data_IF_922512342650
#
_entry.id   IF_922512342650
#
_cell.length_a   1.000
_cell.length_b   1.000
_cell.length_c   1.000
_cell.angle_alpha   90.00
_cell.angle_beta   90.00
_cell.angle_gamma   90.00
#
_symmetry.space_group_name_H-M   'P 1'
#
loop_
_entity.id
_entity.type
_entity.pdbx_description
1 polymer ?
#
# COMPACT_ATOMS: atom_id res chain seq x y z
N UNK A 1 2.60 7.95 -20.85
CA UNK A 1 2.00 7.59 -19.53
C UNK A 1 1.87 5.95 -19.69
N UNK A 2 1.35 5.76 -21.38
CA UNK A 2 0.80 4.08 -20.96
C UNK A 2 2.39 2.68 -20.89
N UNK A 3 3.59 3.56 -20.99
CA UNK A 3 4.84 2.78 -20.53
C UNK A 3 4.87 3.02 -19.07
N UNK A 4 4.61 3.87 -18.18
CA UNK A 4 4.51 3.53 -16.74
C UNK A 4 3.04 2.60 -16.12
N UNK A 5 2.24 2.43 -16.75
CA UNK A 5 0.95 1.61 -16.63
C UNK A 5 1.75 -0.18 -16.98
N UNK A 6 2.08 0.09 -18.13
CA UNK A 6 3.15 -1.70 -18.00
C UNK A 6 4.20 -2.11 -17.19
N UNK A 7 4.87 -0.72 -16.83
CA UNK A 7 5.68 -1.09 -16.14
C UNK A 7 5.07 -1.53 -14.30
N UNK A 8 4.36 -0.49 -14.08
CA UNK A 8 3.58 -0.97 -12.74
C UNK A 8 2.91 -2.53 -12.76
N UNK A 9 2.49 -2.95 -14.18
CA UNK A 9 1.84 -3.85 -13.93
C UNK A 9 2.78 -5.33 -13.61
N UNK A 10 4.00 -5.11 -14.98
CA UNK A 10 5.23 -5.86 -14.73
C UNK A 10 5.91 -6.20 -12.70
N UNK A 11 5.76 -5.23 -12.86
CA UNK A 11 6.13 -5.00 -10.69
C UNK A 11 5.23 -5.89 -9.45
N UNK A 12 4.39 -5.70 -10.08
CA UNK A 12 3.32 -6.33 -9.47
C UNK A 12 3.05 -7.97 -9.69
N UNK A 13 2.81 -8.25 -11.10
CA UNK A 13 3.47 -9.67 -11.48
C UNK A 13 4.57 -10.16 -10.40
N UNK A 14 5.59 -9.50 -11.21
CA UNK A 14 7.08 -9.93 -10.45
C UNK A 14 6.83 -10.34 -8.62
N UNK A 15 6.38 -9.26 -8.05
CA UNK A 15 6.33 -9.29 -6.77
C UNK A 15 5.61 -10.44 -6.62
N UNK A 16 4.46 -10.79 -7.02
CA UNK A 16 3.27 -11.56 -7.20
C UNK A 16 4.47 -13.32 -6.70
N UNK A 17 5.00 -13.04 -8.28
CA UNK A 17 5.69 -14.60 -8.12
C UNK A 17 6.96 -14.68 -7.44
N UNK A 18 7.74 -13.75 -7.03
CA UNK A 18 8.24 -13.72 -6.29
C UNK A 18 7.80 -14.33 -4.56
N UNK A 19 6.86 -13.77 -4.35
CA UNK A 19 6.31 -14.11 -3.30
C UNK A 19 5.61 -15.76 -3.24
N UNK A 20 4.94 -16.36 -4.12
CA UNK A 20 4.43 -17.43 -4.69
C UNK A 20 6.03 -18.59 -4.37
N UNK A 21 6.80 -18.21 -4.52
CA UNK A 21 7.72 -19.13 -4.30
C UNK A 21 8.89 -18.85 -3.53
N UNK A 22 8.29 -18.31 -2.52
CA UNK A 22 9.16 -17.76 -0.89
C UNK A 22 8.39 -18.37 -0.17
N UNK A 23 9.18 -18.36 1.11
CA UNK A 23 8.09 -18.94 2.98
C UNK A 23 7.03 -17.77 3.12
N UNK A 24 6.10 -18.20 2.90
CA UNK A 24 4.74 -16.88 3.21
C UNK A 24 5.28 -15.99 4.14
N UNK A 25 5.54 -16.26 5.65
CA UNK A 25 6.14 -15.44 6.57
C UNK A 25 6.78 -14.87 6.49
N UNK A 26 7.76 -14.70 5.50
CA UNK A 26 9.03 -13.31 4.98
C UNK A 26 7.94 -12.08 4.41
N UNK A 27 6.88 -11.98 4.67
CA UNK A 27 5.58 -11.16 3.71
C UNK A 27 4.42 -10.95 4.72
N UNK A 28 4.30 -9.65 4.55
CA UNK A 28 3.26 -8.95 5.29
C UNK A 28 2.71 -7.77 4.32
N UNK A 29 1.44 -7.97 4.48
CA UNK A 29 0.71 -7.24 3.45
C UNK A 29 -0.30 -6.28 4.88
N UNK A 30 0.22 -4.61 4.30
CA UNK A 30 -0.60 -3.07 5.12
C UNK A 30 -1.61 -3.31 3.84
N UNK A 31 -2.69 -3.19 4.16
CA UNK A 31 -3.56 -2.55 3.29
C UNK A 31 -3.67 -0.82 3.80
N UNK A 32 -3.29 0.01 2.84
CA UNK A 32 -3.19 1.68 2.85
C UNK A 32 -4.49 1.89 3.67
N UNK A 33 -5.92 1.32 3.97
CA UNK A 33 -7.23 1.51 4.39
C UNK A 33 -6.83 1.00 5.78
N UNK A 34 -6.32 0.20 6.64
CA UNK A 34 -6.56 0.01 7.95
C UNK A 34 -5.28 0.73 8.44
N UNK A 35 -4.15 1.07 7.72
CA UNK A 35 -3.15 1.87 8.02
C UNK A 35 -3.41 3.45 7.99
N UNK A 36 -4.46 3.92 7.69
CA UNK A 36 -5.75 5.21 7.69
C UNK A 36 -6.11 4.72 8.73
N UNK A 37 -7.03 3.54 9.38
CA UNK A 37 -7.94 3.48 9.86
C UNK A 37 -7.44 3.25 11.54
N UNK A 38 -6.01 3.01 11.70
CA UNK A 38 -5.25 2.85 12.45
C UNK A 38 -3.99 2.40 12.61
N UNK A 39 -3.22 3.35 12.25
CA UNK A 39 -1.70 3.50 12.17
C UNK A 39 -0.96 2.60 13.34
N UNK A 40 -1.92 3.03 14.33
CA UNK A 40 -0.76 2.37 15.78
C UNK A 40 -0.68 0.61 15.49
N UNK A 41 -1.85 0.25 15.62
CA UNK A 41 -2.28 -1.10 15.50
C UNK A 41 -1.70 -2.06 14.35
N UNK A 42 -1.43 -0.84 13.27
CA UNK A 42 -0.69 -1.55 11.98
C UNK A 42 0.64 -1.68 12.17
N UNK A 43 1.07 -0.58 12.73
CA UNK A 43 2.53 -0.88 13.49
C UNK A 43 2.99 -1.85 14.03
N UNK A 44 1.84 -2.22 15.22
CA UNK A 44 2.00 -3.42 16.15
C UNK A 44 2.03 -4.69 15.70
N UNK A 45 1.09 -4.47 14.56
CA UNK A 45 1.24 -5.96 13.68
C UNK A 45 2.36 -5.79 12.69
N UNK A 46 2.69 -5.22 12.48
CA UNK A 46 4.85 -5.14 11.53
C UNK A 46 5.38 -5.58 12.59
N UNK A 47 5.33 -5.27 13.72
CA UNK A 47 6.40 -5.69 15.03
C UNK A 47 6.34 -7.16 15.13
N UNK A 48 4.62 -7.76 15.51
CA UNK A 48 4.89 -9.01 15.77
C UNK A 48 4.92 -10.18 14.44
N UNK A 49 4.81 -9.39 13.27
CA UNK A 49 5.18 -10.57 11.75
C UNK A 49 6.36 -10.68 12.02
N UNK A 50 7.42 -9.31 12.15
CA UNK A 50 8.95 -9.01 12.62
C UNK A 50 9.65 -10.00 13.26
N UNK A 51 8.98 -10.38 14.58
CA UNK A 51 9.21 -11.15 15.72
C UNK A 51 9.86 -10.31 16.64
N UNK A 52 9.48 -9.30 16.20
CA UNK A 52 10.00 -7.89 17.51
C UNK A 52 8.96 -7.34 18.69
N UNK A 53 9.86 -7.04 19.89
CA UNK A 53 8.41 -6.71 20.70
C UNK A 53 8.14 -5.26 20.46
N UNK A 54 6.84 -4.88 20.60
CA UNK A 54 6.09 -3.87 20.87
C UNK A 54 5.97 -3.19 22.25
N UNK A 55 6.74 -2.44 22.69
CA UNK A 55 6.51 -2.14 24.06
C UNK A 55 5.98 -0.48 24.43
N UNK A 56 6.09 -0.16 25.54
CA UNK A 56 5.77 1.13 25.44
C UNK A 56 5.80 2.28 25.16
N UNK A 57 7.27 2.27 25.27
CA UNK A 57 8.20 2.83 24.46
C UNK A 57 8.17 3.00 23.07
N UNK A 58 7.86 2.17 22.20
CA UNK A 58 7.66 1.81 20.69
C UNK A 58 6.86 2.55 20.60
N UNK A 59 5.76 2.14 21.48
CA UNK A 59 3.92 2.86 21.18
C UNK A 59 3.69 3.66 21.30
N UNK A 60 4.64 4.72 22.03
CA UNK A 60 4.75 5.92 22.98
C UNK A 60 5.57 7.15 21.40
N UNK A 61 6.84 6.19 20.88
CA UNK A 61 7.78 7.14 19.69
C UNK A 61 6.88 6.98 18.66
N UNK A 62 5.83 6.09 18.11
CA UNK A 62 4.55 5.61 16.73
C UNK A 62 3.78 6.90 17.05
N UNK A 63 2.97 6.83 18.28
CA UNK A 63 2.39 7.95 18.33
C UNK A 63 2.52 9.43 18.43
N UNK A 64 4.23 9.38 19.04
CA UNK A 64 4.93 11.12 18.85
C UNK A 64 4.91 11.41 17.10
N UNK A 65 5.66 10.45 16.73
CA UNK A 65 5.23 10.20 14.73
C UNK A 65 3.96 10.95 13.83
N UNK A 66 2.71 10.06 14.84
CA UNK A 66 1.65 10.17 13.96
C UNK A 66 1.16 11.78 14.17
N UNK A 67 1.47 12.21 15.19
CA UNK A 67 1.31 13.49 15.84
C UNK A 67 1.67 14.49 14.64
N UNK A 68 2.98 14.14 14.80
CA UNK A 68 3.77 15.41 13.81
C UNK A 68 3.84 14.90 12.56
N UNK A 69 3.20 13.84 11.80
CA UNK A 69 3.45 13.87 10.43
C UNK A 69 1.40 13.95 10.16
N UNK A 70 1.27 14.99 9.89
CA UNK A 70 -0.19 14.83 9.75
C UNK A 70 -0.20 15.03 7.72
N UNK A 71 -1.42 14.05 7.52
CA UNK A 71 -1.50 14.01 6.01
C UNK A 71 -1.74 15.21 5.10
N UNK A 72 -1.57 15.96 4.25
CA UNK A 72 -2.30 16.94 3.49
C UNK A 72 -0.96 17.93 3.63
N UNK A 73 0.04 18.08 4.55
CA UNK A 73 0.79 19.22 4.65
C UNK A 73 1.05 19.96 3.37
N UNK A 74 1.03 19.58 2.25
CA UNK A 74 1.64 20.05 0.87
C UNK A 74 0.76 20.17 -0.26
N UNK A 75 -0.71 20.28 0.21
CA UNK A 75 -1.92 20.65 -0.99
C UNK A 75 -2.14 19.51 -1.86
N UNK A 76 -2.96 19.75 -2.05
CA UNK A 76 -3.93 18.30 -3.47
C UNK A 76 -3.52 18.78 -4.59
N UNK A 77 -2.56 18.14 -5.34
CA UNK A 77 -2.66 17.96 -6.70
C UNK A 77 -3.65 16.84 -7.45
N UNK A 78 -4.60 17.20 -8.02
CA UNK A 78 -5.78 16.27 -8.82
C UNK A 78 -5.05 16.14 -10.31
N UNK A 79 -4.30 15.20 -10.53
CA UNK A 79 -3.96 14.50 -11.66
C UNK A 79 -5.45 14.10 -12.31
N UNK A 80 -5.75 13.98 -13.59
CA UNK A 80 -6.94 13.18 -14.40
C UNK A 80 -6.12 12.30 -15.46
N UNK A 81 -6.74 11.29 -15.34
CA UNK A 81 -5.99 10.09 -16.43
C UNK A 81 -6.10 10.59 -17.83
N UNK A 82 -7.11 11.23 -18.54
CA UNK A 82 -7.24 11.93 -19.89
C UNK A 82 -6.04 12.80 -19.89
N UNK A 83 -5.47 14.06 -19.03
CA UNK A 83 -4.43 14.51 -18.65
C UNK A 83 -3.18 13.34 -19.11
N UNK A 84 -3.01 12.57 -19.17
CA UNK A 84 -2.10 11.58 -19.69
C UNK A 84 -2.28 10.48 -21.21
N UNK A 85 -3.88 10.67 -21.06
CA UNK A 85 -4.39 10.07 -22.81
C UNK A 85 -4.92 8.15 -21.88
N UNK A 86 -4.69 8.36 -20.62
CA UNK A 86 -5.73 7.20 -19.84
C UNK A 86 -6.66 7.19 -20.20
N UNK A 87 -7.34 5.68 -19.69
CA UNK A 87 -8.75 6.08 -19.30
C UNK A 87 -8.92 4.68 -18.33
N UNK A 88 -10.02 4.78 -17.51
CA UNK A 88 -10.07 4.20 -16.40
C UNK A 88 -9.69 2.96 -16.62
N UNK A 89 -10.43 2.67 -17.58
CA UNK A 89 -10.21 0.67 -18.35
C UNK A 89 -8.85 0.12 -18.32
N UNK A 90 -8.24 1.42 -19.31
CA UNK A 90 -6.71 1.12 -19.11
C UNK A 90 -6.10 0.58 -17.95
N UNK A 91 -6.46 1.25 -17.18
CA UNK A 91 -5.47 0.40 -15.71
C UNK A 91 -6.06 -0.47 -15.18
N UNK A 92 -8.01 -0.19 -15.20
CA UNK A 92 -8.57 -1.80 -14.40
C UNK A 92 -8.09 -2.93 -15.22
N UNK A 93 -8.10 -3.10 -16.36
CA UNK A 93 -7.76 -4.00 -17.24
C UNK A 93 -6.08 -4.54 -17.10
N UNK A 94 -5.59 -3.84 -16.71
CA UNK A 94 -4.15 -3.44 -16.25
C UNK A 94 -3.44 -4.36 -14.73
N UNK A 95 -4.29 -4.05 -13.84
CA UNK A 95 -4.38 -4.10 -12.32
C UNK A 95 -6.04 -4.79 -11.82
N UNK A 96 -6.64 -5.41 -12.26
CA UNK A 96 -7.75 -6.42 -11.64
C UNK A 96 -7.42 -7.20 -11.31
N UNK A 97 -5.88 -8.09 -11.99
CA UNK A 97 -5.93 -9.42 -10.53
C UNK A 97 -5.14 -8.97 -9.74
N UNK A 98 -4.50 -7.57 -9.53
CA UNK A 98 -3.67 -7.55 -7.86
C UNK A 98 -5.10 -6.95 -7.21
N UNK A 99 -6.09 -6.06 -7.67
CA UNK A 99 -7.13 -5.72 -6.80
C UNK A 99 -7.76 -7.16 -6.35
N UNK A 100 -7.91 -7.83 -6.92
CA UNK A 100 -8.93 -9.12 -6.95
C UNK A 100 -7.84 -10.04 -5.65
N UNK A 101 -6.84 -10.29 -5.81
CA UNK A 101 -5.90 -11.03 -4.96
C UNK A 101 -5.67 -10.84 -3.80
N UNK A 102 -6.13 -9.32 -3.43
CA UNK A 102 -5.77 -8.46 -1.68
C UNK A 102 -7.38 -7.60 -1.38
N UNK A 103 -8.06 -8.04 -2.38
CA UNK A 103 -9.32 -7.81 -1.69
C UNK A 103 -9.34 -6.18 -1.46
N UNK A 104 -8.81 -5.29 -2.79
CA UNK A 104 -8.39 -3.81 -2.40
C UNK A 104 -9.67 -3.15 -2.95
N UNK A 105 -10.27 -2.26 -2.38
CA UNK A 105 -11.71 -1.51 -2.47
C UNK A 105 -11.44 -0.48 -3.78
N UNK A 106 -12.27 -0.02 -4.52
CA UNK A 106 -11.89 0.97 -5.27
C UNK A 106 -12.28 2.40 -4.78
N UNK A 107 -11.25 3.34 -5.24
CA UNK A 107 -11.24 4.81 -4.38
C UNK A 107 -12.23 5.29 -4.90
N UNK A 108 -13.57 6.09 -4.20
CA UNK A 108 -14.44 6.76 -4.36
C UNK A 108 -14.26 8.44 -5.01
#
# INVERSE_FOLDING_TARGET
ARHWVRKVNRLMQVSIDVRERANPQRFIDVSYYDLLKDPIAEVARIYRAAGLPFDERVAQAAEATRQRNVQHRYGKHVYRLEDFGLTREDIETQTAFYRRRYGIPYEQ
#
